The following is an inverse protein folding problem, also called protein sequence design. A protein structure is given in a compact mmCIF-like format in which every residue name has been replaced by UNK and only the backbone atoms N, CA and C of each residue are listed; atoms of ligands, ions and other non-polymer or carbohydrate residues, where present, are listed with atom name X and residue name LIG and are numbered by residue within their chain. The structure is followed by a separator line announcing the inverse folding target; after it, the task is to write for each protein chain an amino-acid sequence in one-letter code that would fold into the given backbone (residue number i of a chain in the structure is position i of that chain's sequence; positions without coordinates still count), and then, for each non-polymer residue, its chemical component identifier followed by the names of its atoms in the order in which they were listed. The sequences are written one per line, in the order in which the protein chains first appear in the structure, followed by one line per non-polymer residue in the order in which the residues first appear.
data_IF_597005373739
#
_entry.id   IF_597005373739
#
_cell.length_a   1.000
_cell.length_b   1.000
_cell.length_c   1.000
_cell.angle_alpha   90.00
_cell.angle_beta   90.00
_cell.angle_gamma   90.00
#
_symmetry.space_group_name_H-M   'P 1'
#
loop_
_entity.id
_entity.type
_entity.pdbx_description
1 polymer ?
#
# COMPACT_ATOMS: atom_id res chain seq x y z
N UNK A 1 2.60 2.66 -21.23
CA UNK A 1 3.14 3.51 -19.44
C UNK A 1 4.46 3.58 -20.40
N UNK A 2 5.16 4.82 -19.95
CA UNK A 2 6.48 5.43 -20.24
C UNK A 2 7.46 4.55 -19.42
N UNK A 3 6.79 3.55 -18.66
CA UNK A 3 7.70 2.68 -17.99
C UNK A 3 8.06 1.58 -18.81
N UNK A 4 6.54 1.00 -19.11
CA UNK A 4 6.48 0.09 -20.22
C UNK A 4 7.10 0.17 -21.69
N UNK A 5 7.46 1.04 -21.83
CA UNK A 5 8.37 1.85 -22.70
C UNK A 5 9.45 1.75 -22.94
N UNK A 6 10.44 1.98 -21.75
CA UNK A 6 11.53 2.00 -21.52
C UNK A 6 11.97 0.61 -20.85
N UNK A 7 11.34 -0.49 -20.11
CA UNK A 7 11.51 -1.56 -20.10
C UNK A 7 11.93 -2.42 -21.88
N UNK A 8 10.94 -1.85 -22.61
CA UNK A 8 11.23 -2.05 -24.12
C UNK A 8 12.31 -2.00 -24.83
N UNK A 9 12.42 -0.59 -24.86
CA UNK A 9 13.59 -0.08 -25.77
C UNK A 9 15.06 0.17 -24.96
N UNK A 10 15.20 -0.98 -23.84
CA UNK A 10 16.48 -0.97 -22.86
C UNK A 10 16.92 0.30 -22.48
N UNK A 11 16.04 0.81 -21.87
CA UNK A 11 16.37 2.39 -21.56
C UNK A 11 16.86 1.90 -19.66
N UNK A 12 15.82 1.15 -19.20
CA UNK A 12 16.14 -0.02 -18.24
C UNK A 12 16.47 -0.96 -18.45
N UNK A 13 17.22 -1.76 -16.96
CA UNK A 13 17.18 -3.59 -17.39
C UNK A 13 16.37 -4.12 -17.30
N UNK A 14 15.38 -3.89 -16.06
CA UNK A 14 14.48 -4.75 -15.23
C UNK A 14 13.81 -3.57 -14.42
N UNK A 15 12.98 -4.11 -13.99
CA UNK A 15 11.56 -3.02 -13.06
C UNK A 15 11.19 -4.81 -12.04
N UNK A 16 10.61 -4.27 -10.57
CA UNK A 16 10.02 -4.95 -9.75
C UNK A 16 9.07 -4.21 -9.11
N UNK A 17 7.98 -4.53 -9.47
CA UNK A 17 6.32 -3.41 -8.83
C UNK A 17 5.77 -4.44 -8.34
N UNK A 18 5.15 -3.96 -6.63
CA UNK A 18 4.31 -4.40 -6.43
C UNK A 18 2.90 -3.66 -5.75
N UNK A 19 3.59 -2.23 -6.97
CA UNK A 19 1.88 -1.20 -7.09
C UNK A 19 1.59 -0.99 -8.07
N UNK A 20 0.43 -0.73 -8.74
CA UNK A 20 -0.17 -0.05 -9.67
C UNK A 20 -1.01 1.19 -10.15
N UNK A 21 -0.72 1.80 -10.89
CA UNK A 21 -1.68 3.22 -11.22
C UNK A 21 -3.20 3.08 -10.71
N UNK A 22 -3.67 1.69 -11.55
CA UNK A 22 -5.27 1.44 -11.31
C UNK A 22 -5.11 0.02 -10.95
N UNK A 23 -5.29 0.26 -9.65
CA UNK A 23 -5.54 -1.43 -9.11
C UNK A 23 -6.99 -1.85 -9.41
N UNK A 24 -7.02 -3.23 -9.49
CA UNK A 24 -5.87 -3.77 -9.98
C UNK A 24 -5.98 -4.27 -11.28
N UNK A 25 -5.54 -3.18 -12.31
CA UNK A 25 -5.91 -3.25 -13.24
C UNK A 25 -4.22 -2.69 -13.63
N UNK A 26 -3.68 -4.51 -14.37
CA UNK A 26 -2.44 -4.20 -14.72
C UNK A 26 -1.91 -3.95 -16.43
N UNK A 27 -1.11 -2.75 -16.99
CA UNK A 27 -1.20 -2.63 -17.98
C UNK A 27 -0.79 -3.68 -18.96
N UNK A 28 -1.41 -4.13 -19.81
CA UNK A 28 -0.36 -5.58 -20.63
C UNK A 28 0.83 -5.79 -21.13
N UNK A 29 1.18 -4.17 -21.29
CA UNK A 29 2.51 -4.04 -22.06
C UNK A 29 3.87 -4.13 -20.93
N UNK A 30 3.61 -4.44 -19.78
CA UNK A 30 4.06 -4.37 -18.55
C UNK A 30 3.57 -5.93 -18.16
N UNK A 31 2.84 -6.44 -18.50
CA UNK A 31 2.57 -7.85 -18.45
C UNK A 31 3.34 -8.90 -19.36
N UNK A 32 3.93 -8.33 -20.81
CA UNK A 32 4.37 -8.99 -21.61
C UNK A 32 5.86 -8.60 -21.35
N UNK A 33 6.76 -7.44 -20.41
CA UNK A 33 8.14 -7.55 -20.02
C UNK A 33 8.57 -8.96 -19.36
N UNK A 34 9.12 -9.40 -20.44
CA UNK A 34 9.87 -10.43 -19.35
C UNK A 34 10.92 -10.36 -18.60
N UNK A 35 11.27 -8.93 -18.49
CA UNK A 35 12.17 -8.28 -17.18
C UNK A 35 11.56 -7.95 -16.15
N UNK A 36 9.99 -7.36 -16.30
CA UNK A 36 9.45 -7.02 -14.94
C UNK A 36 9.35 -8.52 -14.16
N UNK A 37 9.31 -8.45 -12.89
CA UNK A 37 8.51 -9.01 -11.52
C UNK A 37 7.43 -8.02 -11.20
N UNK A 38 6.03 -8.72 -11.40
CA UNK A 38 4.91 -8.24 -10.69
C UNK A 38 3.96 -8.79 -9.87
N UNK A 39 4.06 -8.15 -8.83
CA UNK A 39 3.18 -8.54 -7.42
C UNK A 39 1.43 -7.85 -7.36
N UNK A 40 1.01 -8.49 -6.56
CA UNK A 40 -0.60 -7.73 -6.62
C UNK A 40 -0.77 -7.40 -5.36
N UNK A 41 0.17 -5.93 -4.87
CA UNK A 41 0.03 -5.29 -3.90
C UNK A 41 0.04 -6.53 -2.34
N UNK A 42 1.16 -6.90 -2.42
CA UNK A 42 1.13 -8.40 -1.14
C UNK A 42 2.30 -7.66 0.00
N UNK A 43 3.11 -6.88 -0.28
CA UNK A 43 4.41 -5.94 0.51
C UNK A 43 4.01 -6.00 1.91
N UNK A 44 2.59 -6.04 2.66
CA UNK A 44 2.47 -6.35 3.77
C UNK A 44 1.60 -8.31 4.27
N UNK A 45 1.18 -8.59 3.03
CA UNK A 45 0.55 -9.81 3.26
C UNK A 45 0.70 -10.85 3.87
N UNK A 46 1.82 -11.09 4.99
CA UNK A 46 1.98 -12.12 5.40
C UNK A 46 0.60 -12.01 6.56
N UNK A 47 0.42 -13.51 7.33
CA UNK A 47 -0.57 -13.75 8.05
C UNK A 47 0.05 -12.80 9.61
N UNK A 48 0.77 -12.52 9.65
CA UNK A 48 1.70 -12.04 11.11
C UNK A 48 1.18 -10.62 10.79
N UNK A 49 1.87 -9.94 9.97
CA UNK A 49 1.75 -8.62 9.53
C UNK A 49 0.52 -8.09 9.45
N UNK A 50 -0.56 -8.89 8.69
CA UNK A 50 -1.94 -8.17 8.26
C UNK A 50 -2.61 -8.36 10.24
N UNK A 51 -2.38 -9.44 10.69
CA UNK A 51 -3.17 -9.34 12.72
C UNK A 51 -2.49 -8.30 12.76
N UNK A 52 -1.09 -8.36 12.96
CA UNK A 52 -0.55 -6.61 14.21
C UNK A 52 -1.05 -5.27 13.38
N UNK A 53 -1.82 -5.18 12.06
CA UNK A 53 -2.62 -4.13 11.37
C UNK A 53 -3.56 -4.09 11.89
N UNK A 54 -4.17 -5.28 12.12
CA UNK A 54 -5.90 -5.42 12.09
C UNK A 54 -5.91 -5.07 14.21
N UNK A 55 -4.98 -5.45 14.88
CA UNK A 55 -4.96 -5.08 16.06
C UNK A 55 -4.84 -3.87 16.23
N UNK A 56 -3.84 -3.32 15.33
CA UNK A 56 -3.57 -1.38 15.51
C UNK A 56 -4.64 -0.84 15.30
N UNK A 57 -5.42 -1.43 14.45
CA UNK A 57 -6.84 -0.60 13.67
C UNK A 57 -7.92 -0.72 14.65
N UNK A 58 -7.97 -1.67 15.43
CA UNK A 58 -9.07 -2.15 16.87
C UNK A 58 -8.26 -1.44 17.61
N UNK A 59 -7.14 -1.53 18.59
CA UNK A 59 -6.76 -0.74 19.75
C UNK A 59 -6.79 1.13 19.21
N UNK A 60 -6.66 1.53 17.92
CA UNK A 60 -6.76 2.58 17.31
C UNK A 60 -8.60 3.23 17.87
N UNK A 61 -9.30 2.62 17.69
CA UNK A 61 -11.20 2.76 17.93
C UNK A 61 -10.66 2.48 19.38
N UNK A 62 -10.44 1.34 20.23
CA UNK A 62 -10.91 1.48 21.47
C UNK A 62 -10.17 2.43 21.94
N UNK A 63 -8.93 3.24 22.01
CA UNK A 63 -8.37 4.21 22.55
C UNK A 63 -9.15 5.51 22.16
N UNK A 64 -9.24 5.72 21.18
CA UNK A 64 -10.47 6.77 20.55
C UNK A 64 -11.98 6.68 21.46
N UNK A 65 -12.39 5.88 22.14
CA UNK A 65 -13.44 5.82 23.03
C UNK A 65 -13.14 5.82 24.39
N UNK A 66 -12.60 5.18 24.86
CA UNK A 66 -11.79 4.99 25.96
C UNK A 66 -10.55 6.01 26.77
N UNK A 67 -10.25 6.73 26.05
CA UNK A 67 -8.81 7.29 26.24
C UNK A 67 -9.23 8.99 25.75
N UNK A 68 -10.10 8.77 25.19
CA UNK A 68 -10.37 10.21 24.30
C UNK A 68 -9.48 10.60 23.07
N UNK A 69 -8.28 9.69 22.46
CA UNK A 69 -7.32 9.72 21.59
C UNK A 69 -6.82 9.00 20.76
N UNK A 70 -6.83 8.86 19.64
CA UNK A 70 -6.14 7.39 19.05
C UNK A 70 -4.54 7.18 19.10
N UNK A 71 -4.10 6.15 19.36
CA UNK A 71 -2.58 6.05 19.05
C UNK A 71 -1.79 5.99 17.84
N UNK A 72 -2.44 6.26 17.06
CA UNK A 72 -1.66 6.54 15.93
C UNK A 72 -2.79 7.28 14.69
N UNK A 73 -2.96 8.85 15.25
CA UNK A 73 -3.32 9.41 14.21
C UNK A 73 -2.85 9.87 12.70
N UNK A 74 -3.30 9.94 12.10
CA UNK A 74 -2.55 10.82 10.99
C UNK A 74 -2.67 11.87 10.17
N UNK A 75 -1.44 12.47 10.25
CA UNK A 75 -0.45 14.25 10.52
C UNK A 75 -2.06 14.80 10.13
N UNK A 76 -2.89 14.91 8.88
CA UNK A 76 -3.95 15.78 8.93
C UNK A 76 -5.18 15.77 10.04
N UNK A 77 -4.89 15.00 10.74
CA UNK A 77 -6.08 14.82 11.89
C UNK A 77 -5.60 15.05 13.31
N UNK A 78 -4.48 15.10 13.66
CA UNK A 78 -3.59 14.90 14.62
C UNK A 78 -4.58 16.53 15.91
N UNK A 79 -4.73 17.00 15.79
CA UNK A 79 -5.42 17.93 15.89
C UNK A 79 -6.88 17.74 16.28
N UNK A 80 -7.78 16.92 15.42
CA UNK A 80 -9.36 16.18 16.08
C UNK A 80 -9.82 15.65 17.12
N UNK A 81 -9.96 16.35 18.06
CA UNK A 81 -10.39 16.22 19.41
C UNK A 81 -11.61 15.17 19.38
N UNK A 82 -11.92 13.58 20.49
CA UNK A 82 -13.27 13.00 20.52
C UNK A 82 -14.35 14.18 20.92
N UNK A 83 -15.89 13.38 20.17
CA UNK A 83 -16.37 14.49 20.54
C UNK A 83 -17.23 13.81 22.01
N UNK A 84 -18.04 14.63 22.34
CA UNK A 84 -18.64 14.01 23.59
C UNK A 84 -20.07 13.10 23.39
#
# INVERSE_FOLDING_TARGET
TALAAALKSGTIAAAGLDVFADEPNVPGALLDAANASLLPHVGSASVHTRRAMADLCVDNLVAWFTERRPLTPVPETINVKARG
#
